data_IF_386379004871
#
_entry.id   IF_386379004871
#
_cell.length_a   1.000
_cell.length_b   1.000
_cell.length_c   1.000
_cell.angle_alpha   90.00
_cell.angle_beta   90.00
_cell.angle_gamma   90.00
#
_symmetry.space_group_name_H-M   'P 1'
#
loop_
_entity.id
_entity.type
_entity.pdbx_description
1 polymer ?
#
# COMPACT_ATOMS: atom_id res chain seq x y z
N UNK A 1 3.42 17.87 28.99
CA UNK A 1 3.56 17.57 27.43
C UNK A 1 2.86 16.74 26.64
N UNK A 2 2.90 16.27 25.64
CA UNK A 2 2.17 15.46 24.70
C UNK A 2 2.97 14.07 24.43
N UNK A 3 2.12 13.25 25.07
CA UNK A 3 3.03 12.00 24.68
C UNK A 3 2.43 11.45 23.45
N UNK A 4 3.74 11.01 22.83
CA UNK A 4 3.96 10.49 21.25
C UNK A 4 4.81 8.91 21.07
N UNK A 5 3.87 8.23 20.33
CA UNK A 5 4.73 6.84 20.50
C UNK A 5 4.53 6.55 19.25
N UNK A 6 5.43 5.25 18.42
CA UNK A 6 5.15 4.75 17.53
C UNK A 6 4.51 3.37 17.98
N UNK A 7 3.59 3.06 17.35
CA UNK A 7 3.49 1.56 18.16
C UNK A 7 4.53 0.61 17.24
N UNK A 8 4.40 -0.72 17.75
CA UNK A 8 4.96 -1.96 17.03
C UNK A 8 3.85 -2.11 16.14
N UNK A 9 4.89 -2.87 15.16
CA UNK A 9 4.18 -3.58 13.88
C UNK A 9 3.00 -4.76 14.46
N UNK A 10 3.42 -5.70 15.47
CA UNK A 10 2.48 -6.69 16.01
C UNK A 10 1.54 -6.01 16.76
N UNK A 11 0.92 -4.83 17.15
CA UNK A 11 -0.27 -4.12 17.67
C UNK A 11 -1.44 -4.39 16.34
N UNK A 12 -2.16 -3.69 17.30
CA UNK A 12 -3.55 -4.18 16.35
C UNK A 12 -3.88 -3.21 15.57
N UNK A 13 -4.16 -3.35 14.50
CA UNK A 13 -4.10 -2.75 13.02
C UNK A 13 -5.51 -2.64 12.45
N UNK A 14 -5.72 -1.60 11.92
CA UNK A 14 -6.85 -1.40 11.17
C UNK A 14 -6.50 -1.53 9.94
N UNK A 15 -5.63 -1.58 9.08
CA UNK A 15 -4.92 -2.54 7.41
C UNK A 15 -3.90 -2.31 6.90
N UNK A 16 -3.51 -2.71 6.20
CA UNK A 16 -2.26 -2.98 5.12
C UNK A 16 -2.58 -2.09 3.86
N UNK A 17 -1.50 -1.19 3.90
CA UNK A 17 -1.34 -0.29 2.31
C UNK A 17 -0.61 -1.20 1.43
N UNK A 18 -1.16 -1.64 -0.08
CA UNK A 18 -0.56 -2.05 -0.69
C UNK A 18 -0.71 -1.63 -2.54
N UNK A 19 0.24 -0.79 -2.48
CA UNK A 19 0.66 -0.32 -3.99
C UNK A 19 0.96 -1.30 -5.08
N UNK A 20 -0.21 -1.28 -5.77
CA UNK A 20 -0.59 -2.56 -6.91
C UNK A 20 0.65 -2.22 -7.70
N UNK A 21 1.15 -3.24 -8.74
CA UNK A 21 2.25 -3.42 -9.67
C UNK A 21 1.10 -3.26 -11.22
N UNK A 22 1.81 -2.20 -11.77
CA UNK A 22 0.89 -2.03 -13.35
C UNK A 22 1.89 -1.55 -14.08
N UNK A 23 1.36 -1.45 -15.63
CA UNK A 23 2.00 -0.92 -16.76
C UNK A 23 3.08 -0.04 -16.91
N UNK A 24 2.47 1.03 -15.74
CA UNK A 24 3.55 2.31 -15.59
C UNK A 24 4.48 2.26 -14.55
N UNK A 25 4.54 0.74 -14.10
CA UNK A 25 5.56 0.94 -13.31
C UNK A 25 7.24 0.16 -13.94
N UNK A 26 7.95 -0.35 -12.95
CA UNK A 26 9.10 -0.87 -13.68
C UNK A 26 8.75 -2.55 -13.61
N UNK A 27 7.70 -2.86 -13.12
CA UNK A 27 7.21 -4.09 -13.38
C UNK A 27 6.73 -4.08 -14.35
N UNK A 28 6.60 -3.47 -15.83
CA UNK A 28 5.53 -4.23 -16.83
C UNK A 28 5.98 -5.03 -17.90
N UNK A 29 7.47 -5.16 -17.83
CA UNK A 29 8.07 -6.31 -18.16
C UNK A 29 7.87 -7.97 -17.71
N UNK A 30 7.38 -7.65 -16.89
CA UNK A 30 7.37 -8.94 -15.21
C UNK A 30 5.84 -8.97 -14.65
N UNK A 31 4.96 -8.56 -14.95
CA UNK A 31 3.99 -8.26 -14.77
C UNK A 31 3.20 -9.49 -14.38
N UNK A 32 3.19 -10.81 -15.35
CA UNK A 32 2.75 -11.88 -15.24
C UNK A 32 3.16 -13.16 -14.19
N UNK A 33 4.55 -12.10 -13.39
CA UNK A 33 5.53 -12.92 -12.86
C UNK A 33 5.05 -12.20 -11.13
N UNK A 34 4.92 -11.21 -11.36
CA UNK A 34 4.45 -10.31 -10.28
C UNK A 34 3.27 -9.84 -9.38
N UNK A 35 2.10 -10.05 -10.32
CA UNK A 35 1.11 -9.76 -10.06
C UNK A 35 0.50 -11.12 -9.43
N UNK A 36 0.60 -12.18 -9.37
CA UNK A 36 0.51 -13.38 -8.92
C UNK A 36 0.68 -13.33 -7.05
N UNK A 37 2.03 -12.55 -6.69
CA UNK A 37 2.93 -12.41 -5.42
C UNK A 37 1.65 -11.55 -4.52
N UNK A 38 1.35 -10.09 -5.45
CA UNK A 38 0.76 -9.10 -4.74
C UNK A 38 -1.00 -9.55 -4.29
N UNK A 39 -1.14 -10.58 -5.53
CA UNK A 39 -2.68 -11.63 -5.47
C UNK A 39 -2.72 -12.13 -4.17
N UNK A 40 -1.89 -13.26 -3.70
CA UNK A 40 -1.24 -13.76 -2.96
C UNK A 40 -1.13 -13.21 -1.62
N UNK A 41 -0.43 -12.12 -1.26
CA UNK A 41 -0.56 -11.31 -0.08
C UNK A 41 -1.76 -10.23 -0.10
N UNK A 42 -2.55 -9.26 -0.87
CA UNK A 42 -4.06 -9.36 -0.32
C UNK A 42 -4.98 -10.27 -0.32
N UNK A 43 -5.11 -11.83 -0.99
CA UNK A 43 -5.75 -12.80 -0.45
C UNK A 43 -5.52 -13.38 1.15
N UNK A 44 -3.88 -13.04 1.30
CA UNK A 44 -3.94 -13.70 2.83
C UNK A 44 -4.62 -12.45 3.89
N UNK A 45 -4.08 -11.33 3.68
CA UNK A 45 -3.99 -9.99 4.32
C UNK A 45 -5.63 -9.91 4.43
N UNK A 46 -6.47 -10.20 3.54
CA UNK A 46 -7.82 -9.93 3.68
C UNK A 46 -8.88 -11.04 4.04
N UNK A 47 -7.77 -11.73 5.10
CA UNK A 47 -8.24 -12.85 5.83
C UNK A 47 -8.65 -12.30 7.35
N UNK A 48 -7.71 -11.49 7.69
CA UNK A 48 -7.60 -10.65 9.45
C UNK A 48 -7.67 -9.30 9.12
N UNK A 49 -7.41 -8.72 7.98
CA UNK A 49 -7.85 -7.33 8.41
C UNK A 49 -8.25 -6.76 7.11
N UNK A 50 -8.23 -5.09 7.04
CA UNK A 50 -8.25 -4.26 5.73
C UNK A 50 -7.24 -4.49 4.80
N UNK A 51 -7.22 -4.45 3.47
CA UNK A 51 -6.34 -4.16 2.62
C UNK A 51 -6.38 -3.13 1.82
N UNK A 52 -5.69 -2.01 1.82
CA UNK A 52 -6.17 -0.78 0.55
C UNK A 52 -4.97 -1.14 -0.65
N UNK A 53 -5.62 -1.56 -1.60
CA UNK A 53 -4.79 -1.62 -2.78
C UNK A 53 -4.58 -0.34 -3.56
N UNK A 54 -3.42 0.10 -4.04
CA UNK A 54 -3.07 1.69 -4.08
C UNK A 54 -3.01 1.30 -5.64
N UNK A 55 -4.07 2.06 -6.83
CA UNK A 55 -3.46 1.61 -8.02
C UNK A 55 -4.04 2.74 -8.63
N UNK A 56 -3.52 3.03 -10.05
CA UNK A 56 -4.70 3.70 -11.29
C UNK A 56 -6.17 3.15 -11.02
N UNK A 57 -6.83 4.04 -11.59
CA UNK A 57 -8.27 3.32 -11.52
C UNK A 57 -8.35 2.35 -12.55
N UNK A 58 -7.47 2.13 -14.05
CA UNK A 58 -7.24 1.44 -14.92
C UNK A 58 -6.60 -0.19 -14.90
N UNK A 59 -6.05 0.12 -13.24
CA UNK A 59 -5.05 -0.69 -13.33
C UNK A 59 -5.95 -1.73 -12.20
N UNK A 60 -6.91 -1.05 -11.44
CA UNK A 60 -7.89 -1.96 -10.16
C UNK A 60 -7.19 -3.79 -10.67
N UNK A 61 -6.88 -4.33 -9.60
CA UNK A 61 -7.14 -5.91 -9.91
C UNK A 61 -8.08 -6.51 -9.05
N UNK A 62 -9.30 -5.94 -9.61
CA UNK A 62 -10.85 -6.25 -8.36
C UNK A 62 -11.05 -7.51 -9.12
N UNK A 63 -11.45 -8.05 -10.37
CA UNK A 63 -11.40 -8.94 -11.20
C UNK A 63 -10.67 -9.74 -10.96
N UNK A 64 -9.04 -9.77 -10.84
CA UNK A 64 -8.45 -10.29 -10.65
C UNK A 64 -8.49 -11.64 -8.92
N UNK A 65 -8.40 -10.26 -8.08
CA UNK A 65 -9.08 -10.98 -6.68
C UNK A 65 -10.10 -11.34 -6.03
N UNK A 66 -11.04 -11.26 -6.54
CA UNK A 66 -12.11 -11.86 -6.89
C UNK A 66 -12.44 -12.88 -7.21
N UNK A 67 -11.49 -13.27 -8.26
CA UNK A 67 -11.27 -15.05 -8.58
C UNK A 67 -10.80 -15.99 -8.11
N UNK A 68 -9.55 -15.09 -7.35
CA UNK A 68 -8.46 -15.86 -6.96
C UNK A 68 -9.18 -16.17 -5.33
N UNK A 69 -10.21 -15.79 -4.76
CA UNK A 69 -10.92 -15.51 -3.13
C UNK A 69 -10.37 -14.78 -2.58
N UNK A 70 -10.26 -13.44 -2.70
CA UNK A 70 -9.87 -13.10 -1.74
C UNK A 70 -10.79 -12.38 -0.74
N UNK A 71 -11.00 -11.98 0.28
CA UNK A 71 -11.92 -11.30 1.08
C UNK A 71 -12.61 -9.88 0.45
N UNK A 72 -13.45 -10.07 -0.50
CA UNK A 72 -14.00 -8.51 -1.53
C UNK A 72 -14.06 -7.50 -0.24
N UNK A 73 -14.69 -7.78 0.78
CA UNK A 73 -15.17 -7.22 2.03
C UNK A 73 -14.35 -6.38 2.68
N UNK A 74 -12.86 -7.17 3.00
CA UNK A 74 -11.72 -6.58 3.67
C UNK A 74 -10.96 -5.65 2.32
N UNK A 75 -11.66 -5.59 1.24
CA UNK A 75 -10.53 -5.09 0.15
C UNK A 75 -10.95 -3.61 -0.09
N UNK A 76 -10.05 -2.74 0.17
CA UNK A 76 -10.81 -0.70 -0.40
C UNK A 76 -9.82 -0.83 -1.71
N UNK A 77 -10.17 -0.41 -3.05
CA UNK A 77 -9.35 0.30 -3.65
C UNK A 77 -9.43 1.43 -3.79
N UNK A 78 -7.86 2.52 -3.87
CA UNK A 78 -7.84 3.38 -3.88
C UNK A 78 -6.88 3.84 -5.21
N UNK A 79 -8.25 5.03 -6.05
CA UNK A 79 -7.85 5.27 -7.66
C UNK A 79 -6.51 6.28 -7.01
N UNK A 80 -5.34 6.17 -7.48
CA UNK A 80 -4.01 6.89 -7.13
C UNK A 80 -2.92 6.25 -7.85
N UNK A 81 -2.29 7.46 -8.80
CA UNK A 81 -0.81 7.14 -9.79
C UNK A 81 0.08 6.72 -8.52
N UNK A 82 0.86 5.40 -8.81
CA UNK A 82 2.01 5.13 -8.50
C UNK A 82 3.23 5.02 -9.50
N UNK A 83 4.88 5.68 -8.90
CA UNK A 83 6.00 5.48 -9.50
C UNK A 83 6.29 3.54 -9.07
N UNK A 84 5.86 3.89 -7.96
CA UNK A 84 6.47 1.78 -8.23
C UNK A 84 5.84 1.32 -6.45
N UNK A 85 5.84 0.03 -6.05
CA UNK A 85 5.12 -1.01 -5.01
C UNK A 85 5.43 -0.61 -3.85
N UNK A 86 6.80 0.12 -3.62
CA UNK A 86 6.79 0.36 -2.08
C UNK A 86 6.45 0.76 -1.01
N UNK A 87 4.56 0.82 -0.72
CA UNK A 87 4.20 1.19 0.10
C UNK A 87 5.38 1.23 1.45
N UNK A 88 5.97 0.42 2.36
CA UNK A 88 6.86 0.27 3.26
C UNK A 88 7.38 2.07 3.43
N UNK A 89 7.95 2.44 2.20
CA UNK A 89 9.19 3.51 2.02
C UNK A 89 8.25 5.07 1.94
N UNK A 90 7.08 5.05 0.86
CA UNK A 90 6.68 5.96 1.23
C UNK A 90 4.96 6.16 1.73
N UNK A 91 4.94 4.72 2.22
CA UNK A 91 3.56 4.94 3.16
C UNK A 91 3.44 5.56 4.65
N UNK A 92 2.48 6.33 5.19
CA UNK A 92 2.76 7.44 6.13
C UNK A 92 2.94 5.90 7.63
N UNK A 93 3.75 7.04 8.36
CA UNK A 93 4.46 6.27 9.86
C UNK A 93 2.99 6.99 10.85
N UNK A 94 2.42 6.18 10.85
CA UNK A 94 0.92 6.45 11.81
C UNK A 94 1.80 6.08 13.53
N UNK A 95 1.45 7.69 14.25
CA UNK A 95 1.94 7.30 15.88
C UNK A 95 1.13 7.33 16.47
N UNK A 96 0.47 7.06 17.69
CA UNK A 96 -0.21 7.81 18.75
C UNK A 96 0.54 8.98 19.52
N UNK A 97 -0.39 10.19 19.47
CA UNK A 97 0.00 11.22 19.97
C UNK A 97 -1.27 11.60 20.97
N UNK A 98 -1.26 12.03 22.20
CA UNK A 98 -2.34 11.49 23.69
C UNK A 98 -3.56 10.28 23.16
N UNK A 99 -2.83 8.96 22.75
CA UNK A 99 -4.01 8.02 22.25
C UNK A 99 -4.87 7.79 21.20
N UNK A 100 -4.44 8.89 20.25
CA UNK A 100 -5.42 9.03 19.19
C UNK A 100 -4.48 8.95 18.22
N UNK A 101 -4.13 8.12 16.80
CA UNK A 101 -3.75 7.64 15.51
C UNK A 101 -3.20 8.89 14.99
N UNK A 102 -2.16 8.96 14.85
CA UNK A 102 -1.61 10.40 13.51
C UNK A 102 -0.83 9.98 12.74
N UNK A 103 -1.57 9.75 11.33
CA UNK A 103 -0.54 9.80 9.89
C UNK A 103 0.69 10.67 9.96
N UNK A 104 1.93 10.24 9.87
CA UNK A 104 3.54 11.48 9.93
C UNK A 104 3.21 11.03 7.90
N UNK A 105 2.90 12.34 7.35
CA UNK A 105 3.59 12.17 6.07
C UNK A 105 4.97 12.59 5.62
N UNK A 106 6.08 11.78 5.47
CA UNK A 106 7.52 12.04 5.30
C UNK A 106 7.79 12.35 4.05
N UNK A 107 8.18 12.75 3.37
CA UNK A 107 8.97 13.12 2.12
C UNK A 107 10.22 11.66 1.58
N UNK A 108 9.69 10.76 0.93
CA UNK A 108 10.21 10.43 0.02
C UNK A 108 10.60 10.81 -1.11
N UNK A 109 12.02 10.63 -1.57
CA UNK A 109 12.43 11.00 -2.92
C UNK A 109 13.07 10.08 -3.57
N UNK A 110 12.62 8.56 -3.94
CA UNK A 110 13.30 7.67 -4.23
C UNK A 110 14.75 7.08 -3.89
N UNK A 111 14.66 6.34 -2.72
CA UNK A 111 16.12 6.12 -2.34
C UNK A 111 17.05 7.15 -2.12
N UNK A 112 17.09 8.51 -2.07
CA UNK A 112 18.32 9.36 -2.42
C UNK A 112 18.27 9.64 -4.16
N UNK A 113 17.24 10.10 -4.31
CA UNK A 113 17.30 10.56 -5.63
C UNK A 113 17.58 9.32 -7.05
N UNK A 114 17.55 8.02 -6.83
CA UNK A 114 18.18 7.26 -7.68
C UNK A 114 17.17 6.42 -8.58
N UNK A 115 15.87 6.98 -8.03
CA UNK A 115 14.57 6.65 -9.14
C UNK A 115 13.53 7.28 -8.93
N UNK A 116 12.18 8.21 -10.17
CA UNK A 116 11.82 8.70 -10.01
C UNK A 116 10.29 8.63 -8.40
N UNK A 117 10.02 9.35 -8.15
CA UNK A 117 9.11 9.16 -6.74
C UNK A 117 8.45 10.30 -6.78
N UNK A 118 8.07 11.67 -7.21
CA UNK A 118 7.03 12.22 -7.53
C UNK A 118 5.44 11.81 -7.71
N UNK A 119 5.17 10.49 -7.51
CA UNK A 119 3.63 10.19 -7.41
C UNK A 119 3.86 9.53 -6.35
N UNK A 120 4.89 8.69 -5.94
CA UNK A 120 4.51 7.95 -4.84
C UNK A 120 4.82 9.00 -3.50
N UNK A 121 5.80 9.95 -3.18
CA UNK A 121 5.38 11.27 -2.43
C UNK A 121 4.34 11.68 -2.31
N UNK A 122 2.97 11.11 -3.04
CA UNK A 122 1.97 12.09 -2.86
C UNK A 122 0.57 11.25 -2.81
N UNK A 123 1.30 9.80 -2.36
CA UNK A 123 0.26 8.60 -2.22
C UNK A 123 -0.29 9.29 -0.83
N UNK A 124 0.07 9.76 -0.06
CA UNK A 124 -0.65 10.31 1.33
C UNK A 124 -0.51 11.46 2.02
#
# INVERSE_FOLDING_TARGET
MTKTRLPAEWEQQEGILLPWPHSGTDWVDMLSAVEPVFVQIARHASRFERVVIVAPEEASPHGLLSNKGARMENITFAGCPTNDTWGRDFGPITVYRNDKPLPLDFTFNGWGEKYPAGLDNRVT
#
